data_IF_032415543073
#
_entry.id   IF_032415543073
#
_cell.length_a   1.000
_cell.length_b   1.000
_cell.length_c   1.000
_cell.angle_alpha   90.00
_cell.angle_beta   90.00
_cell.angle_gamma   90.00
#
_symmetry.space_group_name_H-M   'P 1'
#
loop_
_entity.id
_entity.type
_entity.pdbx_description
1 polymer ?
#
# COMPACT_ATOMS: atom_id res chain seq x y z
N UNK A 1 -37.37 47.11 -11.25
CA UNK A 1 -37.30 45.30 -10.62
C UNK A 1 -36.08 45.23 -10.81
N UNK A 2 -34.86 45.37 -9.69
CA UNK A 2 -33.75 45.68 -10.26
C UNK A 2 -33.32 44.04 -8.83
N UNK A 3 -33.03 43.31 -9.24
CA UNK A 3 -32.44 42.04 -8.33
C UNK A 3 -31.08 42.41 -8.48
N UNK A 4 -30.52 42.05 -7.22
CA UNK A 4 -29.11 42.53 -5.99
C UNK A 4 -28.76 41.20 -6.11
N UNK A 5 -27.86 40.18 -6.57
CA UNK A 5 -27.84 39.06 -6.27
C UNK A 5 -26.05 39.30 -5.55
N UNK A 6 -26.72 39.12 -4.24
CA UNK A 6 -26.12 39.24 -2.81
C UNK A 6 -25.27 37.98 -2.65
N UNK A 7 -23.62 37.92 -2.78
CA UNK A 7 -22.61 37.29 -3.26
C UNK A 7 -22.19 37.06 -1.16
N UNK A 8 -22.65 35.88 -0.77
CA UNK A 8 -22.49 35.02 0.27
C UNK A 8 -21.02 34.45 0.17
N UNK A 9 -19.80 34.69 1.07
CA UNK A 9 -18.68 34.04 1.15
C UNK A 9 -18.37 32.50 1.91
N UNK A 10 -18.54 31.52 1.30
CA UNK A 10 -18.24 30.01 2.59
C UNK A 10 -17.00 30.91 2.99
N UNK A 11 -17.55 30.61 4.56
CA UNK A 11 -16.36 30.36 5.81
C UNK A 11 -16.16 29.06 5.74
N UNK A 12 -14.70 28.69 5.72
CA UNK A 12 -14.13 26.87 5.59
C UNK A 12 -13.11 27.60 6.71
N UNK A 13 -14.05 26.95 8.00
CA UNK A 13 -13.14 26.30 9.23
C UNK A 13 -13.03 25.36 9.12
N UNK A 14 -11.90 24.85 9.30
CA UNK A 14 -11.52 23.59 9.09
C UNK A 14 -10.23 23.41 10.39
N UNK A 15 -10.94 23.53 10.53
CA UNK A 15 -9.73 23.48 12.38
C UNK A 15 -9.94 21.64 12.52
N UNK A 16 -8.69 21.16 11.91
CA UNK A 16 -7.93 19.84 12.25
C UNK A 16 -7.45 19.58 13.14
N UNK A 17 -8.04 19.76 14.23
CA UNK A 17 -6.68 19.61 15.61
C UNK A 17 -6.56 18.36 15.35
N UNK A 18 -5.04 18.11 15.04
CA UNK A 18 -3.93 17.20 15.29
C UNK A 18 -3.92 16.55 16.60
N UNK A 19 -4.48 15.76 17.32
CA UNK A 19 -4.64 15.33 18.43
C UNK A 19 -3.24 13.83 18.50
N UNK A 20 -2.03 13.88 18.77
CA UNK A 20 -1.09 13.47 18.72
C UNK A 20 -1.70 12.60 19.73
N UNK A 21 -2.15 11.13 19.32
CA UNK A 21 -2.21 9.93 19.81
C UNK A 21 -0.50 9.12 20.17
N UNK A 22 -0.68 9.61 21.42
CA UNK A 22 0.77 8.41 22.03
C UNK A 22 -0.02 7.19 22.28
N UNK A 23 0.71 5.98 21.22
CA UNK A 23 0.28 5.00 20.92
C UNK A 23 1.28 4.54 22.64
N UNK A 24 0.61 4.33 23.29
CA UNK A 24 1.25 4.02 24.53
C UNK A 24 0.77 1.93 24.01
N UNK A 25 1.70 1.17 23.19
CA UNK A 25 1.79 -0.02 23.42
C UNK A 25 1.21 -0.90 24.35
N UNK A 26 0.06 -0.61 25.30
CA UNK A 26 -0.48 -1.89 25.80
C UNK A 26 0.17 -3.36 25.64
N UNK A 27 1.57 -3.62 25.59
CA UNK A 27 2.00 -5.44 25.96
C UNK A 27 0.39 -6.25 26.56
N UNK A 28 -0.36 -6.81 25.77
CA UNK A 28 -1.25 -7.65 26.42
C UNK A 28 -0.39 -9.02 26.73
N UNK A 29 0.10 -8.76 27.72
CA UNK A 29 0.74 -9.76 28.62
C UNK A 29 -0.47 -10.92 28.55
N UNK A 30 -0.82 -11.89 27.94
CA UNK A 30 -1.35 -13.13 27.75
C UNK A 30 -0.15 -13.92 28.82
N UNK A 31 -0.85 -14.31 30.25
CA UNK A 31 -0.40 -14.63 31.35
C UNK A 31 0.24 -16.51 30.79
N UNK A 32 -0.36 -16.83 29.84
CA UNK A 32 0.06 -18.56 29.29
C UNK A 32 1.04 -18.19 27.80
N UNK A 33 1.59 -17.08 27.61
CA UNK A 33 2.77 -17.23 26.94
C UNK A 33 4.29 -17.51 27.81
N UNK A 34 4.79 -18.74 27.77
CA UNK A 34 5.96 -19.09 28.46
C UNK A 34 6.92 -18.73 27.77
N UNK A 35 7.12 -17.58 27.60
CA UNK A 35 8.37 -16.96 26.76
C UNK A 35 9.76 -17.08 28.04
N UNK A 36 10.84 -17.49 26.80
CA UNK A 36 11.85 -17.48 27.61
C UNK A 36 13.11 -16.28 26.59
N UNK A 37 13.88 -15.47 27.42
CA UNK A 37 14.92 -14.62 26.79
C UNK A 37 15.91 -15.44 26.77
N UNK A 38 16.85 -15.38 25.92
CA UNK A 38 18.20 -15.72 25.24
C UNK A 38 18.91 -14.57 24.80
N UNK A 39 20.39 -14.63 25.49
CA UNK A 39 21.48 -13.80 24.96
C UNK A 39 22.26 -15.11 24.34
N UNK A 40 23.27 -14.31 22.83
CA UNK A 40 24.21 -14.89 22.73
C UNK A 40 25.19 -13.62 21.88
N UNK A 41 26.54 -14.24 22.36
CA UNK A 41 27.14 -13.16 21.78
C UNK A 41 27.71 -13.41 20.33
N UNK A 42 27.34 -12.87 18.87
CA UNK A 42 27.35 -13.36 18.04
C UNK A 42 28.30 -12.23 17.08
N UNK A 43 29.54 -12.15 16.85
CA UNK A 43 30.49 -11.35 16.08
C UNK A 43 30.67 -9.91 16.90
N UNK A 44 30.73 -10.01 18.30
CA UNK A 44 30.97 -8.85 18.78
C UNK A 44 29.52 -7.86 19.33
N UNK A 45 28.21 -8.73 18.58
CA UNK A 45 26.87 -8.22 18.75
C UNK A 45 26.38 -8.95 19.86
N UNK A 46 25.98 -8.30 21.20
CA UNK A 46 24.91 -9.18 21.84
C UNK A 46 23.45 -9.10 21.34
N UNK A 47 23.31 -10.18 20.84
CA UNK A 47 22.28 -11.44 19.93
C UNK A 47 21.07 -11.05 21.17
N UNK A 48 19.49 -10.82 21.40
CA UNK A 48 18.70 -11.11 22.07
C UNK A 48 17.89 -11.95 21.61
N UNK A 49 17.44 -12.99 21.87
CA UNK A 49 15.94 -13.92 21.16
C UNK A 49 15.15 -14.27 22.35
N UNK A 50 13.60 -13.60 21.63
CA UNK A 50 12.84 -14.30 22.82
C UNK A 50 12.12 -15.53 21.81
N UNK A 51 12.22 -16.69 22.40
CA UNK A 51 10.98 -18.00 22.06
C UNK A 51 9.92 -17.80 22.94
N UNK A 52 9.31 -18.12 21.78
CA UNK A 52 7.80 -18.77 22.09
C UNK A 52 7.63 -20.04 21.77
N UNK A 53 6.84 -20.51 22.34
CA UNK A 53 6.63 -22.22 22.50
C UNK A 53 4.81 -21.52 21.86
N UNK A 54 4.37 -22.81 20.90
CA UNK A 54 3.61 -22.94 20.62
C UNK A 54 2.77 -24.21 21.21
N UNK A 55 1.18 -24.40 21.30
CA UNK A 55 0.49 -25.53 21.58
C UNK A 55 0.91 -26.73 21.17
N UNK A 56 1.02 -26.52 20.26
CA UNK A 56 1.93 -27.97 19.46
C UNK A 56 3.07 -28.28 20.31
N UNK A 57 3.70 -27.53 20.50
CA UNK A 57 5.44 -27.42 20.93
C UNK A 57 6.39 -27.17 19.87
N UNK A 58 5.85 -26.19 18.95
CA UNK A 58 6.77 -26.07 17.73
C UNK A 58 7.45 -24.45 18.87
N UNK A 59 8.59 -23.94 17.89
CA UNK A 59 9.34 -23.17 18.95
C UNK A 59 9.63 -21.92 17.81
N UNK A 60 9.33 -20.73 18.04
CA UNK A 60 9.26 -19.65 17.40
C UNK A 60 10.44 -18.49 17.85
N UNK A 61 10.85 -18.18 17.10
CA UNK A 61 12.13 -17.01 18.08
C UNK A 61 11.88 -15.92 17.41
N UNK A 62 11.93 -14.71 17.57
CA UNK A 62 11.72 -13.56 17.88
C UNK A 62 12.96 -12.84 17.51
N UNK A 63 14.05 -12.37 16.97
CA UNK A 63 14.89 -11.92 17.22
C UNK A 63 14.86 -10.40 17.65
N UNK A 64 15.02 -10.14 18.71
CA UNK A 64 14.88 -9.08 19.51
C UNK A 64 16.47 -7.93 18.88
N UNK A 65 16.23 -7.43 17.97
CA UNK A 65 17.10 -6.55 17.06
C UNK A 65 17.94 -5.32 18.46
N UNK A 66 19.14 -5.31 18.61
CA UNK A 66 19.86 -4.69 19.74
C UNK A 66 19.36 -3.11 19.16
N UNK A 67 19.01 -2.32 20.51
CA UNK A 67 18.80 -0.74 19.84
C UNK A 67 19.18 -0.31 19.07
N UNK A 68 20.55 -0.43 18.63
CA UNK A 68 21.69 0.12 17.47
C UNK A 68 21.69 -0.86 16.37
N UNK A 69 21.01 -1.43 15.90
CA UNK A 69 20.86 -2.18 14.76
C UNK A 69 20.23 -1.87 13.60
N UNK A 70 20.75 -0.81 13.39
CA UNK A 70 20.15 0.02 11.83
C UNK A 70 21.06 -0.40 10.98
N UNK A 71 20.05 -0.69 10.28
CA UNK A 71 20.48 -0.67 8.69
C UNK A 71 21.24 0.34 7.70
N UNK A 72 22.62 -0.20 8.05
CA UNK A 72 23.14 0.83 6.90
C UNK A 72 22.69 1.39 5.78
N UNK A 73 22.73 2.52 5.24
CA UNK A 73 22.00 2.77 3.95
C UNK A 73 22.32 2.18 2.83
N UNK A 74 23.55 1.54 2.71
CA UNK A 74 24.28 0.88 1.88
C UNK A 74 23.47 -0.97 1.85
N UNK A 75 23.39 -1.21 2.86
CA UNK A 75 22.15 -2.38 2.71
C UNK A 75 20.97 -2.39 2.24
N UNK A 76 20.32 -0.87 2.06
CA UNK A 76 19.06 -0.77 1.84
C UNK A 76 18.88 -0.69 0.09
N UNK A 77 18.71 -2.10 -0.40
CA UNK A 77 18.45 -2.03 -1.82
C UNK A 77 16.98 -1.24 -2.58
N UNK A 78 17.35 0.05 -2.63
CA UNK A 78 16.59 0.31 -3.80
C UNK A 78 16.12 0.14 -4.37
N UNK A 79 15.32 -0.69 -5.03
CA UNK A 79 15.22 -0.83 -6.38
C UNK A 79 14.25 0.56 -6.80
N UNK A 80 15.21 1.08 -8.10
CA UNK A 80 13.91 1.91 -8.55
C UNK A 80 12.58 1.89 -9.16
N UNK A 81 11.34 2.18 -8.67
CA UNK A 81 10.15 1.76 -8.75
C UNK A 81 10.46 2.16 -10.56
N UNK A 82 10.50 1.07 -11.30
CA UNK A 82 10.24 0.83 -12.65
C UNK A 82 9.11 1.60 -12.98
N UNK A 83 9.06 2.80 -13.49
CA UNK A 83 8.04 3.32 -14.37
C UNK A 83 7.89 2.70 -15.55
N UNK A 84 6.78 2.01 -16.26
CA UNK A 84 6.88 1.24 -17.09
C UNK A 84 7.46 2.21 -17.90
N UNK A 85 8.45 1.96 -19.46
CA UNK A 85 9.00 2.79 -19.93
C UNK A 85 8.23 3.69 -20.82
N UNK A 86 6.77 3.36 -21.57
CA UNK A 86 6.05 4.31 -21.94
C UNK A 86 5.01 5.52 -21.23
N UNK A 87 4.75 5.33 -19.94
CA UNK A 87 4.05 5.60 -19.46
C UNK A 87 4.47 7.21 -18.56
N UNK A 88 5.81 7.79 -18.45
CA UNK A 88 6.10 8.63 -18.23
C UNK A 88 6.53 9.26 -19.28
N UNK A 89 5.42 9.44 -20.69
CA UNK A 89 5.43 10.76 -21.78
C UNK A 89 3.63 10.63 -21.73
N UNK A 90 2.53 9.98 -21.02
CA UNK A 90 1.60 10.69 -21.34
C UNK A 90 1.14 11.54 -20.85
N UNK A 91 0.68 12.97 -21.10
CA UNK A 91 0.96 14.19 -20.36
C UNK A 91 -0.58 14.19 -20.25
N UNK A 92 -1.39 13.41 -20.87
CA UNK A 92 -3.16 13.97 -20.46
C UNK A 92 -3.68 12.77 -20.08
N UNK A 93 -4.85 12.57 -19.63
CA UNK A 93 -5.79 11.41 -18.87
C UNK A 93 -5.76 10.60 -20.08
N UNK A 94 -6.63 11.27 -21.42
CA UNK A 94 -6.69 9.93 -22.50
C UNK A 94 -5.40 8.99 -23.06
N UNK A 95 -4.27 9.83 -23.31
CA UNK A 95 -2.78 9.01 -23.10
C UNK A 95 -2.78 7.97 -22.00
N UNK A 96 -3.23 8.21 -20.88
CA UNK A 96 -2.93 7.47 -19.81
C UNK A 96 -3.80 6.38 -19.94
N UNK A 97 -5.46 6.51 -20.34
CA UNK A 97 -6.00 5.17 -20.38
C UNK A 97 -5.52 4.40 -21.70
N UNK A 98 -5.08 4.78 -22.42
CA UNK A 98 -4.27 4.43 -23.92
C UNK A 98 -3.61 3.26 -23.50
N UNK A 99 -2.34 3.32 -22.53
CA UNK A 99 -1.44 2.11 -21.59
C UNK A 99 -2.64 1.41 -20.87
N UNK A 100 -3.79 1.25 -20.79
CA UNK A 100 -5.03 0.27 -20.32
C UNK A 100 -5.08 -0.61 -21.47
N UNK A 101 -5.78 0.15 -22.59
CA UNK A 101 -6.59 -0.13 -23.38
C UNK A 101 -5.98 0.23 -25.14
N UNK A 102 -5.86 -0.85 -24.89
CA UNK A 102 -4.65 -0.88 -26.84
C UNK A 102 -6.41 -0.89 -27.50
N UNK A 103 -5.33 0.14 -28.95
CA UNK A 103 -6.41 0.29 -29.99
C UNK A 103 -7.07 -1.06 -30.83
N UNK A 104 -6.08 -1.97 -30.71
CA UNK A 104 -6.27 -3.91 -31.11
C UNK A 104 -7.38 -4.65 -30.17
N UNK A 105 -7.73 -4.15 -28.54
CA UNK A 105 -8.61 -4.70 -28.05
C UNK A 105 -9.82 -3.50 -28.36
N UNK A 106 -9.78 -2.85 -28.87
CA UNK A 106 -11.51 -1.65 -29.15
C UNK A 106 -11.99 -2.03 -30.61
N UNK A 107 -10.49 -2.31 -31.04
CA UNK A 107 -11.32 -3.43 -33.13
C UNK A 107 -11.78 -4.46 -32.33
N UNK A 108 -11.23 -5.34 -31.73
CA UNK A 108 -11.88 -6.68 -30.70
C UNK A 108 -13.54 -6.06 -30.56
N UNK A 109 -13.67 -5.67 -29.58
CA UNK A 109 -14.76 -5.23 -29.04
C UNK A 109 -16.09 -5.00 -30.14
N UNK A 110 -15.56 -3.54 -30.94
CA UNK A 110 -16.16 -3.33 -32.11
C UNK A 110 -16.62 -4.54 -32.91
N UNK A 111 -15.52 -5.03 -33.45
CA UNK A 111 -15.78 -6.23 -33.99
C UNK A 111 -17.67 -7.21 -33.45
N UNK A 112 -17.02 -7.15 -32.23
CA UNK A 112 -17.84 -8.53 -31.71
C UNK A 112 -19.56 -8.11 -31.31
N UNK A 113 -19.22 -6.72 -31.45
CA UNK A 113 -20.55 -5.99 -31.04
C UNK A 113 -21.00 -5.77 -32.58
N UNK A 114 -20.22 -6.01 -33.44
CA UNK A 114 -21.24 -5.30 -34.94
C UNK A 114 -22.04 -6.84 -35.13
N UNK A 115 -20.68 -8.26 -34.65
CA UNK A 115 -21.37 -9.54 -35.41
C UNK A 115 -22.80 -9.66 -34.56
N UNK A 116 -22.64 -9.38 -33.47
CA UNK A 116 -23.82 -9.65 -32.18
C UNK A 116 -25.06 -8.76 -32.57
N UNK A 117 -24.42 -7.73 -32.88
CA UNK A 117 -26.23 -6.91 -33.52
C UNK A 117 -26.51 -6.94 -34.61
N UNK A 118 -25.54 -7.74 -35.54
CA UNK A 118 -26.16 -8.36 -37.09
C UNK A 118 -27.31 -9.72 -36.68
N UNK A 119 -26.84 -10.73 -35.69
CA UNK A 119 -27.40 -11.73 -35.69
C UNK A 119 -28.79 -11.51 -34.56
N UNK A 120 -28.78 -10.49 -33.97
CA UNK A 120 -30.01 -9.93 -33.35
C UNK A 120 -30.85 -9.48 -33.71
N UNK A 121 -30.38 -8.69 -35.22
CA UNK A 121 -31.17 -8.45 -36.26
C UNK A 121 -31.73 -9.20 -37.37
N UNK A 122 -31.46 -10.53 -37.31
CA UNK A 122 -31.88 -11.35 -38.19
C UNK A 122 -31.16 -11.30 -39.61
N UNK A 123 -30.41 -10.34 -40.18
CA UNK A 123 -29.73 -9.82 -40.69
C UNK A 123 -28.20 -10.78 -40.86
N UNK A 124 -28.65 -12.19 -41.21
CA UNK A 124 -27.43 -13.10 -41.71
C UNK A 124 -27.46 -13.35 -43.04
#
# INVERSE_FOLDING_TARGET
MSDEDEFVPFSDDSDTDTTTSDSSGEESADPNLNSSISEKLINGTIVRTRSYFGKDGSEWKNILMAPNAQTTSANIVNFPRNSIPNTQNATSSAETFDLFISQDMIKVIVKYMNEEGKRQRGVA
#
